data_IF_301855348016
#
_entry.id   IF_301855348016
#
_cell.length_a   1.000
_cell.length_b   1.000
_cell.length_c   1.000
_cell.angle_alpha   90.00
_cell.angle_beta   90.00
_cell.angle_gamma   90.00
#
_symmetry.space_group_name_H-M   'P 1'
#
loop_
_entity.id
_entity.type
_entity.pdbx_description
1 polymer ?
#
# COMPACT_ATOMS: atom_id res chain seq x y z
N UNK A 1 -32.37 17.91 26.04
CA UNK A 1 -31.35 16.77 25.51
C UNK A 1 -32.20 16.21 24.33
N UNK A 2 -31.64 16.07 23.39
CA UNK A 2 -31.84 15.72 22.05
C UNK A 2 -30.98 14.43 21.68
N UNK A 3 -31.48 13.15 21.96
CA UNK A 3 -31.41 11.88 21.52
C UNK A 3 -30.98 11.70 20.06
N UNK A 4 -30.10 12.17 19.46
CA UNK A 4 -29.85 11.82 18.16
C UNK A 4 -29.61 10.12 17.86
N UNK A 5 -30.73 10.05 16.88
CA UNK A 5 -30.91 9.07 16.08
C UNK A 5 -29.72 8.91 14.97
N UNK A 6 -28.43 7.80 15.23
CA UNK A 6 -28.04 7.80 14.04
C UNK A 6 -28.76 6.95 12.99
N UNK A 7 -29.04 6.96 11.65
CA UNK A 7 -29.09 5.78 10.85
C UNK A 7 -28.06 5.10 10.76
N UNK A 8 -27.83 4.08 11.15
CA UNK A 8 -26.80 3.01 10.75
C UNK A 8 -27.30 2.13 9.04
N UNK A 9 -26.65 3.00 8.36
CA UNK A 9 -26.23 2.21 6.95
C UNK A 9 -25.65 1.47 6.61
N UNK A 10 -25.80 0.07 6.27
CA UNK A 10 -25.30 -0.96 5.79
C UNK A 10 -24.70 -1.01 4.44
N UNK A 11 -23.62 -0.02 4.08
CA UNK A 11 -23.19 0.43 2.54
C UNK A 11 -21.51 -0.63 2.76
N UNK A 12 -20.98 -0.88 4.19
CA UNK A 12 -19.62 -1.59 4.37
C UNK A 12 -19.12 -2.67 3.59
N UNK A 13 -20.44 -3.55 3.66
CA UNK A 13 -20.17 -5.30 3.06
C UNK A 13 -20.01 -4.90 1.70
N UNK A 14 -20.57 -3.77 0.62
CA UNK A 14 -20.47 -3.62 -0.90
C UNK A 14 -19.24 -3.89 -1.46
N UNK A 15 -18.57 -2.63 -0.68
CA UNK A 15 -16.91 -2.05 -1.52
C UNK A 15 -15.65 -3.68 -1.13
N UNK A 16 -16.35 -4.46 -0.41
CA UNK A 16 -15.22 -5.56 -0.66
C UNK A 16 -15.30 -6.54 -1.55
N UNK A 17 -16.67 -6.38 -2.18
CA UNK A 17 -17.10 -7.23 -3.19
C UNK A 17 -16.87 -6.88 -4.49
N UNK A 18 -16.61 -5.56 -4.61
CA UNK A 18 -16.20 -4.88 -5.69
C UNK A 18 -14.20 -4.72 -6.21
N UNK A 19 -13.52 -4.93 -5.27
CA UNK A 19 -12.20 -5.06 -5.39
C UNK A 19 -11.75 -6.66 -5.24
N UNK A 20 -12.46 -7.70 -4.86
CA UNK A 20 -12.70 -9.19 -5.09
C UNK A 20 -13.01 -9.25 -6.30
N UNK A 21 -13.44 -8.72 -7.44
CA UNK A 21 -13.87 -8.96 -8.75
C UNK A 21 -12.45 -8.32 -9.71
N UNK A 22 -11.61 -7.64 -9.21
CA UNK A 22 -10.66 -6.58 -10.20
C UNK A 22 -9.44 -8.09 -9.56
N UNK A 23 -9.45 -8.39 -9.20
CA UNK A 23 -8.02 -9.76 -9.05
C UNK A 23 -8.25 -10.83 -9.94
N UNK A 24 -9.16 -11.25 -10.17
CA UNK A 24 -9.31 -12.39 -11.24
C UNK A 24 -9.62 -12.02 -12.53
N UNK A 25 -9.05 -11.02 -13.29
CA UNK A 25 -9.31 -10.61 -14.61
C UNK A 25 -7.84 -10.44 -14.86
N UNK A 26 -6.62 -10.79 -14.13
CA UNK A 26 -5.12 -10.44 -14.34
C UNK A 26 -4.34 -11.68 -14.41
N UNK A 27 -5.20 -12.90 -14.72
CA UNK A 27 -4.85 -14.39 -14.81
C UNK A 27 -5.35 -14.78 -16.50
N UNK A 28 -5.72 -13.86 -16.99
CA UNK A 28 -6.26 -14.34 -18.39
C UNK A 28 -5.26 -13.84 -19.78
N UNK A 29 -4.19 -13.99 -19.66
CA UNK A 29 -3.16 -14.21 -20.50
C UNK A 29 -2.43 -15.21 -21.30
N UNK A 30 -3.70 -15.27 -22.55
CA UNK A 30 -3.70 -16.24 -23.68
C UNK A 30 -3.61 -17.64 -23.55
N UNK A 31 -4.72 -18.31 -24.14
CA UNK A 31 -4.84 -19.26 -24.64
C UNK A 31 -6.61 -19.54 -24.76
N UNK A 32 -7.02 -19.81 -25.93
CA UNK A 32 -8.27 -20.57 -26.58
C UNK A 32 -9.15 -21.01 -25.74
N UNK A 33 -10.30 -20.85 -26.54
CA UNK A 33 -11.77 -22.02 -26.81
C UNK A 33 -12.94 -21.74 -25.86
N UNK A 34 -13.66 -21.85 -26.17
CA UNK A 34 -15.24 -21.75 -25.68
C UNK A 34 -15.56 -22.57 -25.36
N UNK A 35 -16.43 -23.23 -23.54
CA UNK A 35 -17.37 -23.98 -23.43
C UNK A 35 -17.93 -23.45 -22.38
N UNK A 36 -19.46 -23.64 -22.58
CA UNK A 36 -20.36 -23.19 -21.44
C UNK A 36 -19.93 -24.35 -20.41
N UNK A 37 -20.00 -23.59 -19.19
CA UNK A 37 -21.19 -24.18 -18.15
C UNK A 37 -21.16 -23.63 -16.81
N UNK A 38 -22.32 -23.23 -16.09
CA UNK A 38 -22.57 -22.41 -14.87
C UNK A 38 -21.75 -22.71 -14.15
N UNK A 39 -21.03 -22.96 -13.48
CA UNK A 39 -20.52 -23.32 -12.67
C UNK A 39 -20.32 -23.06 -11.17
N UNK A 40 -20.90 -23.20 -10.03
CA UNK A 40 -21.10 -22.88 -8.55
C UNK A 40 -19.93 -22.73 -7.71
N UNK A 41 -20.13 -21.41 -6.98
CA UNK A 41 -19.04 -21.58 -5.96
C UNK A 41 -18.94 -22.83 -4.73
N UNK A 42 -19.93 -23.73 -5.52
CA UNK A 42 -19.21 -25.19 -4.49
C UNK A 42 -18.28 -26.01 -5.40
N UNK A 43 -18.13 -25.73 -6.83
CA UNK A 43 -17.17 -26.14 -7.33
C UNK A 43 -15.60 -25.83 -7.07
N UNK A 44 -15.46 -24.83 -6.89
CA UNK A 44 -14.56 -24.34 -6.62
C UNK A 44 -13.61 -25.02 -5.30
N UNK A 45 -14.72 -25.10 -4.55
CA UNK A 45 -14.11 -25.56 -3.01
C UNK A 45 -13.38 -27.44 -3.02
N UNK A 46 -13.95 -27.98 -4.12
CA UNK A 46 -13.44 -29.11 -4.70
C UNK A 46 -12.79 -28.99 -5.85
N UNK A 47 -12.27 -28.32 -6.28
CA UNK A 47 -11.01 -28.30 -7.59
C UNK A 47 -10.39 -29.19 -7.15
N UNK A 48 -10.24 -29.86 -7.78
CA UNK A 48 -8.85 -30.94 -7.92
C UNK A 48 -7.46 -29.93 -8.26
N UNK A 49 -6.96 -30.55 -7.68
CA UNK A 49 -5.53 -29.88 -7.78
C UNK A 49 -5.24 -29.74 -8.83
N UNK A 50 -5.36 -28.41 -9.37
CA UNK A 50 -5.21 -27.98 -11.07
C UNK A 50 -3.07 -28.41 -10.85
N UNK A 51 -3.04 -28.92 -11.51
CA UNK A 51 -1.58 -29.18 -11.63
C UNK A 51 -1.42 -27.85 -12.33
N UNK A 52 -0.97 -26.91 -12.05
CA UNK A 52 0.15 -25.80 -12.44
C UNK A 52 0.93 -26.46 -13.26
N UNK A 53 0.85 -25.87 -14.41
CA UNK A 53 2.50 -26.67 -15.08
C UNK A 53 3.43 -25.98 -14.54
N UNK A 54 4.47 -26.27 -15.52
CA UNK A 54 5.77 -25.42 -15.13
C UNK A 54 5.77 -23.70 -14.90
N UNK A 55 5.91 -24.12 -13.40
CA UNK A 55 6.38 -22.64 -12.80
C UNK A 55 7.07 -21.99 -13.38
N UNK A 56 7.41 -20.95 -14.43
CA UNK A 56 8.44 -20.21 -14.16
C UNK A 56 8.65 -19.07 -12.84
N UNK A 57 9.19 -19.33 -11.84
CA UNK A 57 9.37 -18.58 -10.52
C UNK A 57 10.20 -17.24 -11.20
N UNK A 58 10.35 -17.24 -12.10
CA UNK A 58 11.39 -16.54 -13.22
C UNK A 58 10.37 -15.30 -13.45
N UNK A 59 9.20 -15.72 -14.36
CA UNK A 59 8.14 -14.87 -14.97
C UNK A 59 7.15 -14.03 -13.78
N UNK A 60 6.98 -15.14 -12.51
CA UNK A 60 6.51 -14.90 -11.57
C UNK A 60 6.93 -13.50 -10.83
N UNK A 61 8.29 -13.49 -10.61
CA UNK A 61 9.19 -12.15 -10.02
C UNK A 61 9.09 -11.42 -10.92
N UNK A 62 9.48 -11.60 -12.57
CA UNK A 62 8.45 -10.51 -13.53
C UNK A 62 7.09 -9.66 -13.38
N UNK A 63 6.73 -10.19 -13.48
CA UNK A 63 5.02 -9.99 -13.25
C UNK A 63 4.89 -9.16 -11.88
N UNK A 64 5.34 -9.44 -10.78
CA UNK A 64 5.63 -8.88 -9.20
C UNK A 64 5.88 -7.13 -9.48
N UNK A 65 7.10 -7.79 -10.07
CA UNK A 65 8.08 -6.72 -10.52
C UNK A 65 7.41 -5.24 -11.28
N UNK A 66 6.88 -6.14 -12.03
CA UNK A 66 5.96 -4.63 -13.32
C UNK A 66 4.91 -4.54 -12.21
N UNK A 67 4.12 -5.10 -11.70
CA UNK A 67 3.05 -4.32 -11.14
C UNK A 67 3.22 -3.43 -9.63
N UNK A 68 4.88 -3.48 -9.01
CA UNK A 68 4.83 -2.68 -7.92
C UNK A 68 4.61 -1.33 -7.88
N UNK A 69 5.35 -0.23 -9.44
CA UNK A 69 5.10 0.73 -9.62
C UNK A 69 3.71 1.28 -9.19
N UNK A 70 2.91 0.59 -10.00
CA UNK A 70 0.92 0.60 -10.22
C UNK A 70 0.63 0.85 -8.43
N UNK A 71 1.33 0.14 -7.51
CA UNK A 71 0.88 -0.19 -6.59
C UNK A 71 1.12 0.66 -5.46
N UNK A 72 2.80 1.27 -5.71
CA UNK A 72 3.61 2.03 -4.93
C UNK A 72 3.97 3.62 -5.07
N UNK A 73 3.43 3.62 -6.66
CA UNK A 73 3.74 5.17 -7.71
C UNK A 73 2.51 6.14 -7.01
N UNK A 74 1.52 5.82 -6.45
CA UNK A 74 0.52 6.93 -6.00
C UNK A 74 0.98 7.47 -5.21
N UNK A 75 1.08 6.38 -3.61
CA UNK A 75 1.21 6.44 -1.87
C UNK A 75 3.23 6.96 -2.23
N UNK A 76 3.76 7.19 -3.01
CA UNK A 76 5.53 7.31 -3.32
C UNK A 76 5.42 8.98 -3.15
N UNK A 77 4.57 9.74 -4.00
CA UNK A 77 4.59 11.03 -3.80
C UNK A 77 3.93 11.71 -3.27
N UNK A 78 3.06 11.17 -1.72
CA UNK A 78 2.63 11.80 -0.73
C UNK A 78 3.35 12.44 0.01
N UNK A 79 3.17 13.66 0.46
CA UNK A 79 4.02 14.17 1.71
C UNK A 79 3.45 13.23 3.18
N UNK A 80 4.99 12.49 3.91
CA UNK A 80 4.59 11.55 4.79
C UNK A 80 4.02 12.51 6.22
N UNK A 81 4.34 14.22 6.35
CA UNK A 81 3.68 14.71 7.17
C UNK A 81 2.97 15.89 6.55
N UNK A 82 1.90 15.64 6.35
CA UNK A 82 1.16 17.22 5.62
C UNK A 82 0.80 18.31 6.15
N UNK A 83 1.32 18.39 7.83
CA UNK A 83 1.43 19.32 8.56
C UNK A 83 2.78 20.28 8.54
N UNK A 84 3.20 19.72 7.82
CA UNK A 84 4.64 20.17 7.78
C UNK A 84 4.72 21.25 7.38
N UNK A 85 5.66 22.28 8.36
CA UNK A 85 5.62 23.59 7.97
C UNK A 85 4.62 24.75 8.45
N UNK A 86 3.90 24.31 8.87
CA UNK A 86 2.89 24.77 9.95
C UNK A 86 2.66 24.88 11.42
N UNK A 87 2.14 26.03 12.05
CA UNK A 87 2.38 26.51 13.18
C UNK A 87 1.67 25.12 13.89
N UNK A 88 1.05 24.15 13.79
CA UNK A 88 0.60 22.83 14.44
C UNK A 88 1.04 21.38 13.74
N UNK A 89 2.63 21.46 13.34
CA UNK A 89 2.79 20.24 13.08
C UNK A 89 3.16 19.36 13.86
N UNK A 90 3.25 18.05 14.52
CA UNK A 90 2.77 17.34 15.37
C UNK A 90 4.57 17.26 15.61
N UNK A 91 5.48 16.87 14.38
CA UNK A 91 6.16 16.91 14.36
C UNK A 91 7.63 17.45 14.52
N UNK A 92 7.12 18.97 14.70
CA UNK A 92 8.03 19.79 15.29
C UNK A 92 7.76 20.32 16.97
N UNK A 93 7.28 19.48 17.23
CA UNK A 93 7.41 19.69 18.89
C UNK A 93 8.12 18.97 19.47
N UNK A 94 9.59 19.41 19.55
CA UNK A 94 10.76 18.93 20.18
C UNK A 94 11.06 19.13 21.56
N UNK A 95 11.73 18.00 21.56
CA UNK A 95 12.18 18.36 23.23
C UNK A 95 14.42 18.32 23.03
N UNK A 96 14.56 18.82 23.50
CA UNK A 96 16.49 18.93 24.27
C UNK A 96 16.87 18.35 24.41
N UNK A 97 17.84 17.85 24.54
CA UNK A 97 19.25 17.72 25.58
C UNK A 97 20.23 17.76 25.45
N UNK A 98 21.07 18.69 26.33
CA UNK A 98 22.77 18.78 26.08
C UNK A 98 23.27 18.28 27.61
N UNK A 99 24.42 18.06 27.04
CA UNK A 99 25.06 17.37 28.37
C UNK A 99 26.54 18.31 28.07
N UNK A 100 27.06 19.17 29.07
CA UNK A 100 28.11 19.57 28.98
C UNK A 100 28.28 20.77 27.53
N UNK A 101 29.22 20.45 26.87
CA UNK A 101 30.07 21.60 25.65
C UNK A 101 29.88 20.20 24.46
N UNK A 102 29.06 19.29 24.33
CA UNK A 102 28.67 18.40 23.54
C UNK A 102 27.44 19.27 22.83
N UNK A 103 26.97 18.80 21.55
CA UNK A 103 25.96 19.22 20.66
C UNK A 103 24.40 18.57 20.75
N UNK A 104 23.74 19.68 21.29
CA UNK A 104 22.46 18.47 21.48
C UNK A 104 21.98 17.65 21.08
N UNK A 105 21.03 16.93 21.53
CA UNK A 105 20.47 16.10 21.11
C UNK A 105 19.01 16.32 20.90
N UNK A 106 18.50 16.56 19.81
CA UNK A 106 16.79 16.84 19.99
C UNK A 106 16.03 15.57 19.43
N UNK A 107 14.50 15.49 20.03
CA UNK A 107 14.22 14.57 19.16
C UNK A 107 13.37 15.18 17.76
N UNK A 108 13.13 16.51 17.27
CA UNK A 108 13.63 17.05 15.71
C UNK A 108 14.54 16.51 15.17
N UNK A 109 16.02 16.05 15.72
CA UNK A 109 16.71 15.30 14.51
C UNK A 109 16.72 13.94 14.29
N UNK A 110 15.92 13.36 15.00
CA UNK A 110 15.66 12.00 14.67
C UNK A 110 14.44 11.77 13.12
N UNK A 111 13.05 13.03 13.97
CA UNK A 111 11.51 12.80 13.08
C UNK A 111 11.79 13.68 11.94
N UNK A 112 12.91 14.74 11.33
CA UNK A 112 12.68 15.75 10.63
C UNK A 112 12.50 15.20 9.14
N UNK A 113 14.09 14.00 8.83
CA UNK A 113 14.12 13.21 7.66
C UNK A 113 12.37 12.77 7.42
N UNK A 114 11.64 12.29 8.15
CA UNK A 114 10.13 12.28 7.83
C UNK A 114 8.77 13.66 7.86
N UNK A 115 9.31 14.44 8.65
CA UNK A 115 8.68 15.20 8.87
C UNK A 115 8.56 16.44 7.92
N UNK A 116 9.80 16.52 7.21
CA UNK A 116 10.44 17.75 6.80
C UNK A 116 9.99 17.31 4.85
N UNK A 117 10.29 15.98 4.51
CA UNK A 117 10.24 15.19 3.64
C UNK A 117 9.13 15.60 2.63
N UNK A 118 9.46 16.07 1.15
CA UNK A 118 8.41 16.67 0.01
C UNK A 118 7.27 15.22 -0.14
N UNK A 119 8.17 14.25 -0.17
CA UNK A 119 7.82 12.61 -0.75
C UNK A 119 8.13 11.47 0.37
N UNK A 120 7.01 10.67 0.55
CA UNK A 120 7.61 9.41 0.72
C UNK A 120 8.91 8.70 0.18
N UNK A 121 8.87 8.62 -1.22
CA UNK A 121 9.60 8.52 -1.39
C UNK A 121 11.24 9.06 -1.44
N UNK A 122 11.25 10.37 -0.81
CA UNK A 122 12.29 11.10 -0.87
C UNK A 122 12.97 10.62 0.64
N UNK A 123 12.08 9.90 1.62
CA UNK A 123 12.66 9.61 3.01
C UNK A 123 13.35 8.41 2.50
N UNK A 124 15.31 8.87 3.44
CA UNK A 124 16.17 7.88 3.04
C UNK A 124 15.84 6.41 3.13
N UNK A 125 14.97 5.88 3.87
CA UNK A 125 15.45 4.39 3.78
C UNK A 125 14.43 4.11 2.28
N UNK A 126 13.13 4.80 2.74
CA UNK A 126 11.86 4.44 1.80
C UNK A 126 12.30 4.57 0.24
N UNK A 127 13.18 5.82 0.16
CA UNK A 127 13.30 6.19 -1.44
C UNK A 127 13.99 4.91 -2.04
N UNK A 128 15.38 4.90 -1.15
CA UNK A 128 16.17 3.89 -1.40
C UNK A 128 14.96 1.98 -1.99
N UNK A 129 14.54 2.12 -0.98
CA UNK A 129 13.59 0.71 -1.32
C UNK A 129 12.74 0.92 -2.34
N UNK A 130 12.48 2.05 -3.12
CA UNK A 130 11.26 2.61 -4.32
C UNK A 130 12.03 2.62 -5.30
N UNK A 131 13.10 3.56 -4.73
CA UNK A 131 14.37 3.22 -6.37
C UNK A 131 15.23 1.76 -6.51
N UNK A 132 14.56 0.94 -5.53
CA UNK A 132 15.16 -0.92 -5.89
C UNK A 132 14.02 -1.44 -6.62
N UNK A 133 13.03 -0.90 -6.01
CA UNK A 133 11.88 -1.62 -6.73
C UNK A 133 10.72 -0.69 -8.32
N UNK A 134 11.25 0.27 -8.66
CA UNK A 134 11.05 0.92 -9.57
C UNK A 134 11.00 2.33 -10.60
N UNK A 135 12.30 1.98 -10.01
CA UNK A 135 13.34 2.54 -11.37
C UNK A 135 13.59 2.38 -12.67
#
# INVERSE_FOLDING_TARGET
>A
MARHASPRTPSVPRALVALATAGVALGAGAGAACADETETVAGVLHARPSSLGTIDPQAGLQATAAALPYVTGPVSGLKPNPLAGTGVDPLDNGVGTQVADFQPLTSTALTRPVAQAPSLGSVPVVGQLTGVLGG
#
